data_IF_367580034651
#
_entry.id   IF_367580034651
#
_cell.length_a   1.000
_cell.length_b   1.000
_cell.length_c   1.000
_cell.angle_alpha   90.00
_cell.angle_beta   90.00
_cell.angle_gamma   90.00
#
_symmetry.space_group_name_H-M   'P 1'
#
loop_
_entity.id
_entity.type
_entity.pdbx_description
1 polymer ?
#
# COMPACT_ATOMS: atom_id res chain seq x y z
N UNK A 1 -8.09 -0.03 11.20
CA UNK A 1 -7.40 1.14 12.07
C UNK A 1 -7.30 2.52 11.49
N UNK A 2 -6.11 2.00 10.53
CA UNK A 2 -6.07 2.82 9.41
C UNK A 2 -7.12 4.61 9.39
N UNK A 3 -8.54 3.90 8.47
CA UNK A 3 -9.44 5.04 8.49
C UNK A 3 -9.86 5.49 9.93
N UNK A 4 -9.89 4.73 10.98
CA UNK A 4 -10.13 5.25 12.34
C UNK A 4 -9.23 6.71 12.62
N UNK A 5 -8.08 6.50 12.50
CA UNK A 5 -6.93 7.35 12.46
C UNK A 5 -7.05 8.34 11.71
N UNK A 6 -7.85 8.26 10.41
CA UNK A 6 -7.68 9.69 9.42
C UNK A 6 -9.19 10.12 9.52
N UNK A 7 -10.35 9.79 10.05
CA UNK A 7 -11.48 10.17 10.62
C UNK A 7 -10.69 10.98 12.07
N UNK A 8 -10.34 10.42 13.18
CA UNK A 8 -9.88 10.94 14.29
C UNK A 8 -9.43 12.60 14.12
N UNK A 9 -8.12 12.35 13.06
CA UNK A 9 -6.94 13.66 12.97
C UNK A 9 -7.95 14.40 12.37
N UNK A 10 -8.58 14.35 11.08
CA UNK A 10 -9.35 15.51 9.87
C UNK A 10 -10.29 15.76 10.49
N UNK A 11 -11.12 14.54 11.42
CA UNK A 11 -12.51 15.36 11.21
C UNK A 11 -13.04 15.71 12.86
N UNK A 12 -12.31 14.99 13.73
CA UNK A 12 -12.37 14.98 15.06
C UNK A 12 -11.52 15.77 16.09
N UNK A 13 -10.50 16.44 15.33
CA UNK A 13 -9.46 16.98 15.78
C UNK A 13 -8.98 16.31 16.96
N UNK A 14 -8.58 14.96 17.09
CA UNK A 14 -7.76 14.29 17.68
C UNK A 14 -6.18 13.86 17.22
N UNK A 15 -5.33 13.97 18.26
CA UNK A 15 -3.90 13.95 17.69
C UNK A 15 -3.64 12.63 17.77
N UNK A 16 -2.90 12.58 16.58
CA UNK A 16 -2.02 11.01 16.25
C UNK A 16 -0.50 11.43 17.14
N UNK A 17 -0.19 12.32 17.32
CA UNK A 17 0.93 12.60 18.23
C UNK A 17 0.92 12.49 19.33
N UNK A 18 -0.21 12.59 20.37
CA UNK A 18 -0.74 11.88 21.79
C UNK A 18 -0.56 10.22 21.97
N UNK A 19 0.08 9.71 22.55
CA UNK A 19 0.37 8.44 22.77
C UNK A 19 -0.93 7.86 23.51
N UNK A 20 -2.08 8.24 24.08
CA UNK A 20 -3.21 7.92 24.77
C UNK A 20 -4.24 7.80 23.92
N UNK A 21 -4.47 8.89 22.87
CA UNK A 21 -5.21 9.26 21.94
C UNK A 21 -4.97 8.62 20.95
N UNK A 22 -3.94 8.02 20.40
CA UNK A 22 -3.63 6.75 19.07
C UNK A 22 -3.73 5.71 19.71
N UNK A 23 -3.81 5.43 21.08
CA UNK A 23 -4.07 4.27 21.36
C UNK A 23 -4.87 3.80 21.66
N UNK A 24 -6.35 4.95 22.12
CA UNK A 24 -7.88 4.72 22.12
C UNK A 24 -8.28 4.70 21.07
N UNK A 25 -7.71 5.36 19.71
CA UNK A 25 -8.01 5.65 18.21
C UNK A 25 -8.27 3.95 18.13
N UNK A 26 -7.05 2.90 18.09
CA UNK A 26 -6.41 1.78 17.94
C UNK A 26 -7.65 0.82 18.29
N UNK A 27 -7.98 1.07 19.92
CA UNK A 27 -8.56 -0.10 20.32
C UNK A 27 -10.73 0.28 19.66
N UNK A 28 -11.35 1.55 19.42
CA UNK A 28 -11.98 1.93 18.78
C UNK A 28 -12.04 1.14 17.36
N UNK A 29 -11.23 1.14 16.49
CA UNK A 29 -11.12 0.41 15.35
C UNK A 29 -10.54 -1.06 15.84
N UNK A 30 -11.08 -1.76 16.83
CA UNK A 30 -10.79 -2.88 17.16
C UNK A 30 -9.51 -3.73 18.05
N UNK A 31 -8.49 -3.04 17.50
CA UNK A 31 -7.44 -3.69 17.99
C UNK A 31 -7.36 -3.97 19.16
N UNK A 32 -6.63 -5.19 19.75
CA UNK A 32 -6.26 -4.92 21.60
C UNK A 32 -5.46 -4.02 21.69
N UNK A 33 -6.08 -3.38 23.26
CA UNK A 33 -4.63 -2.35 23.84
C UNK A 33 -3.63 -2.51 23.99
N UNK A 34 -3.27 -4.08 24.45
CA UNK A 34 -1.72 -4.31 24.66
C UNK A 34 -1.00 -4.36 23.43
N UNK A 35 -1.51 -4.80 22.17
CA UNK A 35 -1.24 -5.24 21.28
C UNK A 35 -0.95 -3.59 20.56
N UNK A 36 -2.17 -2.43 20.51
CA UNK A 36 -1.44 -1.31 20.33
C UNK A 36 -0.52 -0.49 21.18
N UNK A 37 -0.34 -0.90 22.35
CA UNK A 37 0.79 -0.43 23.46
C UNK A 37 2.16 -0.65 22.71
N UNK A 38 2.37 -2.15 22.73
CA UNK A 38 3.18 -3.25 22.31
C UNK A 38 4.36 -2.05 21.03
N UNK A 39 2.81 -2.40 20.01
CA UNK A 39 3.24 -1.83 18.21
C UNK A 39 4.11 -0.42 18.81
N UNK A 40 3.84 0.31 19.44
CA UNK A 40 4.72 1.91 19.78
C UNK A 40 5.57 1.90 20.13
N UNK A 41 6.02 0.34 20.68
CA UNK A 41 7.63 0.09 21.26
C UNK A 41 8.14 -0.79 20.66
N UNK A 42 7.32 -1.17 19.31
CA UNK A 42 8.14 -2.01 18.90
C UNK A 42 9.40 -1.38 17.72
N UNK A 43 10.21 -1.30 17.49
CA UNK A 43 11.15 -1.26 16.69
C UNK A 43 11.65 -1.72 15.27
N UNK A 44 11.03 -2.63 14.95
CA UNK A 44 10.49 -3.31 13.94
C UNK A 44 9.74 -2.66 12.69
N UNK A 45 8.55 -1.98 13.68
CA UNK A 45 7.54 -1.31 12.73
C UNK A 45 8.05 0.00 12.68
N UNK A 46 9.43 0.76 13.33
CA UNK A 46 9.79 2.17 13.30
C UNK A 46 10.91 1.68 11.90
N UNK A 47 10.95 0.24 11.92
CA UNK A 47 12.30 0.13 10.74
C UNK A 47 11.53 0.15 9.49
N UNK A 48 10.60 -0.64 9.68
CA UNK A 48 9.56 -0.69 8.05
C UNK A 48 8.95 0.50 7.80
N UNK A 49 8.51 1.57 8.69
CA UNK A 49 8.01 2.90 8.49
C UNK A 49 8.81 3.62 7.83
N UNK A 50 10.19 3.74 8.21
CA UNK A 50 11.85 4.29 7.74
C UNK A 50 11.85 3.57 5.74
N UNK A 51 11.88 2.01 5.94
CA UNK A 51 12.16 1.33 4.54
C UNK A 51 11.24 1.81 3.50
N UNK A 52 9.82 2.22 4.16
CA UNK A 52 8.95 2.32 3.05
C UNK A 52 8.72 3.70 2.54
N UNK A 53 9.20 4.46 3.35
CA UNK A 53 9.53 5.90 3.18
C UNK A 53 11.22 6.12 2.23
N UNK A 54 12.04 5.75 2.70
CA UNK A 54 13.05 5.12 1.99
C UNK A 54 13.10 4.49 0.21
N UNK A 55 12.03 3.76 0.40
CA UNK A 55 11.48 2.93 -1.10
C UNK A 55 10.64 4.07 -1.76
N UNK A 56 10.23 5.00 -1.39
CA UNK A 56 9.35 6.05 -1.84
C UNK A 56 10.01 7.21 -2.58
N UNK A 57 11.21 7.54 -2.19
CA UNK A 57 11.71 8.57 -2.14
C UNK A 57 12.68 7.73 -3.60
N UNK A 58 13.31 6.48 -2.70
CA UNK A 58 14.41 5.65 -4.56
C UNK A 58 13.83 5.70 -5.49
N UNK A 59 12.41 6.10 -5.80
CA UNK A 59 11.61 5.79 -7.14
C UNK A 59 11.06 7.20 -7.00
N UNK A 60 11.45 7.91 -6.87
CA UNK A 60 11.83 9.82 -6.86
C UNK A 60 9.78 10.45 -6.50
N UNK A 61 9.51 9.37 -5.72
CA UNK A 61 7.66 10.34 -5.20
C UNK A 61 8.20 11.24 -3.97
N UNK A 62 7.71 12.23 -4.18
CA UNK A 62 7.91 14.07 -3.57
C UNK A 62 6.33 14.02 -2.96
N UNK A 63 5.92 13.69 -3.18
CA UNK A 63 4.04 13.80 -2.15
C UNK A 63 2.92 12.91 -2.02
N UNK A 64 2.13 12.60 -1.67
CA UNK A 64 1.45 11.86 -1.28
C UNK A 64 -0.26 12.45 -1.43
N UNK A 65 -1.01 11.57 -1.98
CA UNK A 65 -1.18 10.32 -1.96
C UNK A 65 -0.61 10.56 -3.67
N UNK A 66 0.04 8.99 -3.40
CA UNK A 66 0.84 8.01 -4.59
C UNK A 66 0.28 6.61 -4.98
N UNK A 67 0.04 6.25 -5.96
CA UNK A 67 -0.55 5.03 -6.05
C UNK A 67 0.17 4.06 -7.34
N UNK A 68 1.13 3.41 -6.85
CA UNK A 68 1.88 2.36 -7.96
C UNK A 68 0.94 1.11 -8.38
N UNK A 69 1.08 0.81 -9.77
CA UNK A 69 0.14 -0.03 -10.66
C UNK A 69 1.31 -1.11 -10.88
N UNK A 70 0.93 -2.02 -10.23
CA UNK A 70 2.21 -3.26 -11.36
C UNK A 70 3.91 -2.81 -10.97
N UNK A 71 3.85 -1.93 -9.92
CA UNK A 71 5.17 -1.48 -10.46
C UNK A 71 5.69 -0.94 -11.92
N UNK A 72 5.07 -0.21 -12.41
CA UNK A 72 4.93 0.30 -13.75
C UNK A 72 3.97 1.59 -14.11
N UNK A 73 2.97 1.81 -13.61
CA UNK A 73 2.17 2.81 -13.56
C UNK A 73 2.41 3.54 -12.16
N UNK A 74 2.49 5.17 -12.16
CA UNK A 74 2.03 5.94 -11.00
C UNK A 74 0.88 7.30 -11.00
N UNK A 75 -0.15 6.60 -10.34
CA UNK A 75 -1.28 7.70 -9.95
C UNK A 75 -0.38 8.88 -8.97
N UNK A 76 -0.63 9.98 -9.56
CA UNK A 76 -0.28 10.79 -8.27
C UNK A 76 -1.37 11.74 -8.02
N UNK A 77 -1.33 11.93 -6.76
CA UNK A 77 -2.97 12.51 -6.28
C UNK A 77 -3.82 12.28 -6.00
N UNK A 78 -4.94 12.50 -5.56
CA UNK A 78 -6.04 12.41 -5.46
C UNK A 78 -6.76 12.63 -6.65
N UNK A 79 -6.44 11.42 -7.66
CA UNK A 79 -7.27 11.40 -9.12
C UNK A 79 -9.06 11.32 -8.82
N UNK A 80 -9.93 11.27 -9.87
CA UNK A 80 -10.94 10.67 -10.19
C UNK A 80 -10.87 9.34 -10.11
N UNK A 81 -12.06 8.78 -9.20
CA UNK A 81 -12.24 7.12 -9.74
C UNK A 81 -12.08 6.22 -10.77
N UNK A 82 -12.83 7.73 -11.92
CA UNK A 82 -12.31 6.94 -13.83
C UNK A 82 -10.71 6.72 -14.22
N UNK A 83 -10.04 7.39 -13.29
CA UNK A 83 -8.62 7.64 -13.39
C UNK A 83 -8.33 5.99 -13.53
N UNK A 84 -8.11 5.80 -11.88
CA UNK A 84 -7.62 4.72 -11.02
C UNK A 84 -8.62 3.52 -12.17
N UNK A 85 -9.69 3.48 -12.48
CA UNK A 85 -10.49 2.34 -12.93
C UNK A 85 -9.64 2.30 -14.35
N UNK A 86 -9.77 3.20 -15.07
CA UNK A 86 -8.39 3.08 -16.52
C UNK A 86 -7.33 2.38 -16.48
N UNK A 87 -6.52 2.93 -15.72
CA UNK A 87 -5.05 2.74 -15.04
C UNK A 87 -5.23 1.14 -15.08
N UNK A 88 -6.53 0.84 -14.25
CA UNK A 88 -6.06 -1.12 -13.47
C UNK A 88 -7.08 -1.80 -14.69
N UNK A 89 -7.54 -1.37 -15.70
CA UNK A 89 -8.13 -2.17 -16.85
C UNK A 89 -6.69 -2.13 -17.82
N UNK A 90 -5.98 -0.89 -17.85
CA UNK A 90 -4.55 -1.02 -18.84
C UNK A 90 -3.92 -1.94 -18.46
N UNK A 91 -3.51 -1.97 -16.62
CA UNK A 91 -2.42 -3.01 -16.40
C UNK A 91 -2.82 -4.25 -16.62
N UNK A 92 -4.03 -4.78 -16.08
CA UNK A 92 -4.80 -6.02 -16.78
C UNK A 92 -4.56 -6.09 -18.24
N UNK A 93 -4.89 -5.88 -19.18
CA UNK A 93 -5.17 -5.80 -20.16
C UNK A 93 -3.40 -6.54 -20.50
N UNK A 94 -2.64 -5.64 -20.38
CA UNK A 94 -1.21 -5.74 -20.15
C UNK A 94 -0.70 -6.91 -20.14
N UNK A 95 -1.13 -7.55 -18.70
CA UNK A 95 -0.83 -8.70 -18.19
C UNK A 95 -1.08 -9.84 -18.73
N UNK A 96 -2.38 -9.98 -19.47
CA UNK A 96 -3.10 -11.09 -20.16
C UNK A 96 -1.90 -11.20 -21.56
N UNK A 97 -1.92 -9.82 -21.76
CA UNK A 97 -0.58 -10.19 -23.24
C UNK A 97 0.56 -10.73 -23.28
N UNK A 98 1.35 -9.95 -21.88
CA UNK A 98 2.71 -10.70 -21.75
C UNK A 98 2.44 -12.25 -21.26
N UNK A 99 1.25 -12.68 -20.58
CA UNK A 99 1.30 -13.80 -19.85
C UNK A 99 1.43 -14.94 -22.02
N UNK A 100 0.50 -14.61 -22.86
CA UNK A 100 0.03 -15.08 -24.01
C UNK A 100 0.98 -15.01 -25.30
N UNK A 101 1.92 -14.50 -24.50
CA UNK A 101 3.39 -13.77 -25.52
C UNK A 101 4.20 -15.23 -25.66
N UNK A 102 4.64 -15.90 -24.35
CA UNK A 102 5.30 -16.69 -24.47
C UNK A 102 5.41 -18.12 -25.75
N UNK A 103 5.98 -17.44 -26.75
CA UNK A 103 5.94 -18.36 -27.78
C UNK A 103 7.58 -18.97 -28.01
N UNK A 104 7.83 -19.45 -26.99
CA UNK A 104 9.09 -20.06 -26.50
C UNK A 104 9.03 -21.51 -26.10
N UNK A 105 10.59 -22.16 -26.12
CA UNK A 105 10.61 -23.19 -25.17
C UNK A 105 9.90 -23.44 -23.96
N UNK A 106 8.93 -24.28 -23.75
CA UNK A 106 8.17 -24.64 -22.15
C UNK A 106 8.25 -25.63 -21.69
N UNK A 107 8.63 -26.05 -20.44
CA UNK A 107 8.69 -26.72 -20.13
C UNK A 107 7.45 -26.67 -18.90
N UNK A 108 6.62 -27.82 -19.45
CA UNK A 108 5.33 -28.04 -18.45
C UNK A 108 5.59 -29.18 -18.21
N UNK A 109 4.27 -29.68 -17.08
CA UNK A 109 4.00 -31.26 -16.45
C UNK A 109 4.44 -32.56 -17.36
N UNK A 110 4.04 -31.87 -18.73
CA UNK A 110 3.78 -33.13 -19.59
C UNK A 110 5.44 -33.13 -20.04
N UNK A 111 5.97 -32.60 -20.18
CA UNK A 111 8.39 -32.35 -20.70
C UNK A 111 7.94 -30.87 -21.52
N UNK A 112 8.98 -31.01 -21.64
CA UNK A 112 9.41 -29.95 -22.51
C UNK A 112 9.17 -29.95 -24.34
N UNK A 113 8.63 -28.80 -24.47
CA UNK A 113 8.57 -28.63 -26.14
C UNK A 113 10.00 -28.11 -26.62
N UNK A 114 10.87 -29.31 -26.63
CA UNK A 114 11.89 -28.78 -27.51
C UNK A 114 12.11 -28.48 -29.19
#
# INVERSE_FOLDING_TARGET
VEERFYHGSITEGRSLFDRQQLVAMAVEAGMPKADAEAALENDDFRATVSDDEAHAQSIGLSGVPVFVMNEKYAISGAQAADNFLNALRQVWDEQQTEFSATAGQTCGTDGCSI
#
